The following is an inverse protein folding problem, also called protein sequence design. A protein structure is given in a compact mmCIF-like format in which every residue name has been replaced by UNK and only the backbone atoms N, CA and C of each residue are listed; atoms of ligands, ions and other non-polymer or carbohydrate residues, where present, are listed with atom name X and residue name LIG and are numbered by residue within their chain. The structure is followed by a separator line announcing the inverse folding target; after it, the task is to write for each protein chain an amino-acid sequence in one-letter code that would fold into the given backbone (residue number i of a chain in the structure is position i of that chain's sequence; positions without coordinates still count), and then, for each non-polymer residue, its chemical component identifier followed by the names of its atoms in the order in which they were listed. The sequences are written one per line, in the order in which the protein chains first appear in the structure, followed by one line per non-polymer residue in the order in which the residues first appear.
data_IF_519264177227
#
_entry.id   IF_519264177227
#
_cell.length_a   1.000
_cell.length_b   1.000
_cell.length_c   1.000
_cell.angle_alpha   90.00
_cell.angle_beta   90.00
_cell.angle_gamma   90.00
#
_symmetry.space_group_name_H-M   'P 1'
#
loop_
_entity.id
_entity.type
_entity.pdbx_description
1 polymer ?
#
# COMPACT_ATOMS: atom_id res chain seq x y z
N UNK A 1 -13.81 -43.70 -15.43
CA UNK A 1 -13.91 -42.68 -15.20
C UNK A 1 -13.38 -42.01 -13.71
N UNK A 2 -13.66 -42.74 -12.75
CA UNK A 2 -13.03 -43.10 -11.32
C UNK A 2 -11.08 -42.62 -11.64
N UNK A 3 -10.11 -43.61 -12.04
CA UNK A 3 -9.08 -43.21 -13.00
C UNK A 3 -8.41 -41.83 -13.56
N UNK A 4 -9.16 -41.22 -14.33
CA UNK A 4 -9.43 -40.51 -15.04
C UNK A 4 -9.26 -39.27 -13.82
N UNK A 5 -10.46 -38.80 -12.93
CA UNK A 5 -10.35 -38.19 -12.14
C UNK A 5 -9.59 -37.83 -11.29
N UNK A 6 -9.05 -39.45 -10.58
CA UNK A 6 -7.87 -39.29 -9.82
C UNK A 6 -6.62 -38.69 -10.70
N UNK A 7 -6.22 -38.90 -11.88
CA UNK A 7 -5.19 -38.35 -12.52
C UNK A 7 -5.14 -36.89 -12.30
N UNK A 8 -6.22 -36.31 -12.45
CA UNK A 8 -6.57 -34.88 -12.71
C UNK A 8 -6.57 -34.29 -10.86
N UNK A 9 -6.55 -34.81 -10.32
CA UNK A 9 -6.96 -34.60 -8.28
C UNK A 9 -5.14 -34.99 -8.16
N UNK A 10 -4.33 -35.83 -9.04
CA UNK A 10 -2.85 -35.96 -8.81
C UNK A 10 -2.02 -34.54 -9.22
N UNK A 11 -2.47 -34.23 -9.96
CA UNK A 11 -1.57 -33.19 -10.74
C UNK A 11 -2.41 -31.98 -10.61
N UNK A 12 -3.01 -31.69 -9.95
CA UNK A 12 -3.94 -30.81 -9.19
C UNK A 12 -2.74 -30.22 -8.03
N UNK A 13 -2.78 -31.17 -7.37
CA UNK A 13 -1.95 -31.30 -5.71
C UNK A 13 -0.06 -31.62 -6.13
N UNK A 14 -0.03 -31.97 -7.29
CA UNK A 14 1.67 -32.10 -7.86
C UNK A 14 1.83 -29.97 -7.75
N UNK A 15 1.23 -29.40 -8.88
CA UNK A 15 1.38 -28.42 -8.71
C UNK A 15 1.41 -27.69 -7.61
N UNK A 16 0.69 -28.01 -6.83
CA UNK A 16 0.62 -27.50 -5.37
C UNK A 16 1.67 -27.14 -4.56
N UNK A 17 2.23 -28.60 -4.92
CA UNK A 17 3.36 -28.69 -3.81
C UNK A 17 4.74 -28.28 -4.74
N UNK A 18 4.64 -28.37 -6.21
CA UNK A 18 5.75 -27.65 -6.86
C UNK A 18 6.12 -26.24 -6.54
N UNK A 19 4.15 -25.71 -6.46
CA UNK A 19 4.44 -24.32 -6.13
C UNK A 19 5.31 -23.33 -5.12
N UNK A 20 4.69 -24.64 -3.88
CA UNK A 20 4.93 -24.36 -2.43
C UNK A 20 6.09 -24.57 -2.49
N UNK A 21 6.62 -25.37 -2.67
CA UNK A 21 8.44 -25.39 -3.08
C UNK A 21 9.35 -24.72 -3.43
N UNK A 22 8.79 -24.19 -4.99
CA UNK A 22 9.34 -23.19 -5.74
C UNK A 22 9.22 -21.92 -4.81
N UNK A 23 8.00 -21.37 -3.85
CA UNK A 23 7.77 -20.43 -3.00
C UNK A 23 8.53 -20.15 -2.11
N UNK A 24 8.87 -21.14 -1.17
CA UNK A 24 9.48 -21.57 -0.23
C UNK A 24 11.32 -21.01 -0.28
N UNK A 25 11.37 -21.71 -1.77
CA UNK A 25 13.23 -21.24 -1.83
C UNK A 25 13.17 -20.11 -2.71
N UNK A 26 12.13 -19.73 -2.85
CA UNK A 26 12.31 -18.02 -3.44
C UNK A 26 12.84 -16.98 -2.82
N UNK A 27 14.22 -16.85 -3.63
CA UNK A 27 15.01 -15.73 -3.07
C UNK A 27 14.19 -14.17 -3.96
N UNK A 28 14.38 -13.37 -2.59
CA UNK A 28 14.25 -11.88 -3.28
C UNK A 28 15.43 -11.40 -4.43
N UNK A 29 14.79 -11.24 -5.47
CA UNK A 29 15.50 -11.07 -6.90
C UNK A 29 16.42 -9.52 -6.31
N UNK A 30 18.19 -9.38 -6.65
CA UNK A 30 18.86 -8.61 -6.30
C UNK A 30 18.48 -7.26 -7.28
N UNK A 31 17.32 -7.38 -7.97
CA UNK A 31 17.17 -6.28 -9.06
C UNK A 31 16.03 -5.25 -7.95
N UNK A 32 15.28 -5.82 -6.83
CA UNK A 32 14.41 -5.39 -5.80
C UNK A 32 15.06 -4.82 -4.47
N UNK A 33 16.63 -4.88 -4.56
CA UNK A 33 17.30 -4.25 -3.36
C UNK A 33 18.50 -3.40 -4.19
N UNK A 34 18.02 -2.59 -5.02
CA UNK A 34 19.33 -1.77 -5.84
C UNK A 34 19.88 -1.08 -3.83
N UNK A 35 21.51 -1.65 -4.65
CA UNK A 35 22.39 -0.79 -3.69
C UNK A 35 23.27 0.52 -4.35
N UNK A 36 23.07 1.65 -3.94
CA UNK A 36 23.81 2.59 -4.26
C UNK A 36 25.35 2.40 -3.59
N UNK A 37 26.14 3.33 -4.04
CA UNK A 37 27.23 3.68 -3.24
C UNK A 37 26.88 4.66 -2.06
N UNK A 38 27.90 4.30 -0.84
CA UNK A 38 27.55 5.16 0.34
C UNK A 38 27.31 6.70 -0.22
N UNK A 39 26.44 7.43 0.61
CA UNK A 39 26.52 8.84 0.40
C UNK A 39 26.77 9.55 1.63
N UNK A 40 28.11 10.14 2.33
CA UNK A 40 27.97 11.30 3.66
C UNK A 40 26.73 12.18 3.63
N UNK A 41 26.19 12.56 4.47
CA UNK A 41 25.31 13.78 4.75
C UNK A 41 25.92 14.38 5.49
N UNK A 42 26.27 15.51 5.62
CA UNK A 42 26.42 16.62 7.03
C UNK A 42 25.12 16.54 8.31
N UNK A 43 25.78 16.25 9.24
CA UNK A 43 24.62 16.12 10.25
C UNK A 43 24.05 17.67 10.26
N UNK A 44 24.40 18.85 10.22
CA UNK A 44 23.24 19.90 10.23
C UNK A 44 22.20 19.40 8.69
N UNK A 45 22.48 18.33 8.02
CA UNK A 45 21.36 18.28 7.22
C UNK A 45 19.97 17.12 7.37
N UNK A 46 20.76 16.78 8.75
CA UNK A 46 19.86 15.42 9.37
C UNK A 46 18.73 16.55 10.42
N UNK A 47 17.74 16.06 9.77
CA UNK A 47 16.51 16.74 11.46
C UNK A 47 15.52 15.92 11.44
N UNK A 48 15.67 15.29 12.73
CA UNK A 48 14.88 14.38 13.36
C UNK A 48 13.74 15.25 13.76
N UNK A 49 12.46 14.28 13.23
CA UNK A 49 10.99 14.57 13.87
C UNK A 49 10.32 13.61 14.41
N UNK A 50 9.29 13.60 15.62
CA UNK A 50 8.69 12.43 15.91
C UNK A 50 7.15 13.04 16.48
N UNK A 51 6.11 11.81 16.68
CA UNK A 51 4.99 11.93 16.93
C UNK A 51 4.79 11.49 18.25
N UNK A 52 3.89 11.49 19.02
CA UNK A 52 3.77 11.40 20.09
C UNK A 52 2.17 10.41 20.93
N UNK A 53 1.89 9.82 21.74
CA UNK A 53 0.44 9.10 21.64
C UNK A 53 0.74 8.80 23.39
N UNK A 54 -0.06 9.11 23.61
CA UNK A 54 0.20 8.60 25.72
C UNK A 54 -1.07 8.91 26.50
N UNK A 55 -1.27 8.41 27.21
CA UNK A 55 -2.46 8.49 28.53
C UNK A 55 -2.19 9.87 29.12
N UNK A 56 -2.76 10.80 29.53
CA UNK A 56 -2.29 11.96 30.53
C UNK A 56 -2.42 11.59 32.09
N UNK A 57 -2.44 11.93 32.66
CA UNK A 57 -2.79 12.35 34.40
C UNK A 57 -4.69 11.67 34.38
N UNK A 58 -4.99 12.06 33.46
CA UNK A 58 -6.13 11.55 33.97
C UNK A 58 -7.01 10.27 32.77
N UNK A 59 -6.59 9.37 32.16
CA UNK A 59 -5.96 8.34 31.55
C UNK A 59 -6.90 9.39 30.10
N UNK A 60 -6.79 9.98 29.68
CA UNK A 60 -7.19 10.61 28.54
C UNK A 60 -6.01 10.10 27.39
N UNK A 61 -6.24 9.94 26.41
CA UNK A 61 -5.10 9.68 25.46
C UNK A 61 -4.89 11.26 24.43
N UNK A 62 -3.83 11.24 24.38
CA UNK A 62 -3.19 13.00 24.03
C UNK A 62 -2.27 12.45 22.24
N UNK A 63 -2.35 13.19 21.44
CA UNK A 63 -1.67 12.85 20.13
C UNK A 63 -1.03 14.71 19.95
N UNK A 64 0.13 13.95 19.78
CA UNK A 64 0.86 15.29 19.44
C UNK A 64 1.85 14.66 17.82
N UNK A 65 1.70 15.61 17.03
CA UNK A 65 1.83 15.34 15.69
C UNK A 65 2.74 16.35 14.90
N UNK A 66 3.68 15.91 14.48
CA UNK A 66 5.01 16.75 14.12
C UNK A 66 5.82 16.49 12.71
N UNK A 67 5.86 15.49 12.45
CA UNK A 67 6.39 14.39 11.32
C UNK A 67 5.52 14.99 9.75
N UNK A 68 4.06 15.22 10.07
CA UNK A 68 3.28 15.51 8.77
C UNK A 68 2.96 16.88 8.86
N UNK A 69 2.96 17.95 9.52
CA UNK A 69 3.31 19.41 9.35
C UNK A 69 4.82 19.23 8.69
N UNK A 70 5.52 18.75 8.99
CA UNK A 70 6.90 18.70 7.91
C UNK A 70 6.75 18.02 6.56
N UNK A 71 6.17 17.35 6.84
CA UNK A 71 5.68 16.63 5.44
C UNK A 71 5.08 17.49 4.88
N UNK A 72 3.90 18.34 5.46
CA UNK A 72 3.57 19.18 4.30
C UNK A 72 4.11 20.63 4.33
N UNK A 73 4.89 20.66 5.21
CA UNK A 73 5.54 22.03 4.43
C UNK A 73 6.76 21.79 3.45
N UNK A 74 7.05 20.79 3.32
CA UNK A 74 7.92 20.08 2.43
C UNK A 74 7.13 20.20 1.00
N UNK A 75 6.05 19.60 1.20
CA UNK A 75 5.37 19.57 -0.25
C UNK A 75 4.54 20.78 -1.10
N UNK A 76 4.09 22.02 0.14
CA UNK A 76 3.79 23.47 -0.01
C UNK A 76 5.60 24.14 -0.54
N UNK A 77 6.48 23.96 -0.09
CA UNK A 77 7.53 24.47 -1.17
C UNK A 77 7.76 23.69 -1.80
N UNK A 78 7.39 22.79 -2.24
CA UNK A 78 8.34 21.85 -3.87
C UNK A 78 7.72 22.80 -5.19
N UNK A 79 8.48 22.54 -6.11
CA UNK A 79 8.48 23.73 -7.04
C UNK A 79 8.52 22.23 -8.32
N UNK A 80 9.49 21.41 -8.46
CA UNK A 80 9.57 20.69 -9.41
C UNK A 80 9.29 19.31 -9.77
N UNK A 81 9.42 18.59 -8.40
CA UNK A 81 9.19 17.42 -7.90
C UNK A 81 9.00 16.88 -7.23
N UNK A 82 7.80 15.92 -7.12
CA UNK A 82 7.45 15.32 -5.59
C UNK A 82 7.60 13.91 -5.75
N UNK A 83 7.98 13.02 -4.92
CA UNK A 83 8.09 11.21 -5.20
C UNK A 83 7.49 10.76 -4.00
N UNK A 84 6.45 10.31 -3.70
CA UNK A 84 6.05 9.82 -2.41
C UNK A 84 6.04 8.39 -2.55
N UNK A 85 6.55 7.27 -1.51
CA UNK A 85 6.36 5.70 -1.18
C UNK A 85 5.88 5.93 -0.04
N UNK A 86 4.59 5.53 -0.14
CA UNK A 86 3.58 5.34 1.30
C UNK A 86 2.91 3.85 0.91
N UNK A 87 3.37 2.87 1.70
CA UNK A 87 2.22 1.96 1.81
C UNK A 87 1.26 1.78 2.07
N UNK A 88 0.31 2.88 3.42
CA UNK A 88 -0.79 3.06 3.61
C UNK A 88 -1.16 4.18 3.69
N UNK A 89 -2.14 4.54 2.83
CA UNK A 89 -2.77 5.43 2.03
C UNK A 89 -3.98 5.94 1.95
N UNK A 90 -5.06 5.31 3.44
CA UNK A 90 -6.42 5.28 3.17
C UNK A 90 -6.89 5.92 3.98
N UNK A 91 -8.57 6.37 4.19
CA UNK A 91 -9.42 6.64 5.28
C UNK A 91 -10.12 5.59 5.87
N UNK A 92 -9.31 4.17 6.04
CA UNK A 92 -10.23 3.21 6.43
C UNK A 92 -10.61 3.51 7.68
N UNK A 93 -11.61 3.11 8.52
CA UNK A 93 -12.14 2.77 10.23
C UNK A 93 -12.42 2.22 10.83
N UNK A 94 -11.79 1.25 11.95
CA UNK A 94 -12.65 0.29 12.52
C UNK A 94 -13.86 0.65 13.21
N UNK A 95 -14.40 0.00 13.86
CA UNK A 95 -15.53 0.28 14.26
C UNK A 95 -15.87 1.08 15.09
N UNK A 96 -14.39 1.20 15.85
CA UNK A 96 -14.20 2.81 17.11
C UNK A 96 -13.62 3.78 15.84
N UNK A 97 -14.35 4.69 15.90
CA UNK A 97 -14.11 5.85 15.17
C UNK A 97 -12.97 6.72 15.21
N UNK A 98 -12.03 6.92 14.41
CA UNK A 98 -10.51 7.58 15.75
C UNK A 98 -10.73 9.07 15.12
N UNK A 99 -11.00 10.04 16.01
CA UNK A 99 -10.87 11.08 16.04
C UNK A 99 -9.43 12.07 15.83
N UNK A 100 -8.86 11.13 15.30
CA UNK A 100 -7.17 11.57 14.81
C UNK A 100 -8.01 12.79 13.39
N UNK A 101 -6.47 13.35 13.28
CA UNK A 101 -6.01 13.75 11.88
C UNK A 101 -6.36 12.81 10.51
N UNK A 102 -7.42 13.33 9.57
CA UNK A 102 -7.64 12.52 8.62
C UNK A 102 -6.37 12.83 7.35
N UNK A 103 -4.88 12.11 7.92
CA UNK A 103 -3.82 12.62 7.11
C UNK A 103 -3.67 12.20 5.42
N UNK A 104 -4.56 11.04 5.42
CA UNK A 104 -4.83 10.66 3.72
C UNK A 104 -5.80 11.83 3.11
N UNK A 105 -6.49 12.66 3.95
CA UNK A 105 -7.91 13.49 3.16
C UNK A 105 -6.47 14.90 3.05
N UNK A 106 -5.88 15.43 3.87
CA UNK A 106 -4.93 16.17 4.23
C UNK A 106 -3.33 15.61 3.19
N UNK A 107 -2.99 15.20 3.06
CA UNK A 107 -2.26 14.49 2.50
C UNK A 107 -1.83 14.57 1.06
N UNK A 108 -3.70 14.41 0.85
CA UNK A 108 -4.41 14.83 -0.70
C UNK A 108 -4.31 15.70 -1.42
N UNK A 109 -4.97 16.81 -0.44
CA UNK A 109 -5.29 17.66 -0.55
C UNK A 109 -4.25 19.27 -0.45
N UNK A 110 -3.09 18.94 0.28
CA UNK A 110 -1.62 18.99 -0.18
C UNK A 110 -0.79 19.10 -1.77
N UNK A 111 -1.13 17.80 -2.02
CA UNK A 111 -0.36 17.51 -3.19
C UNK A 111 -1.29 17.96 -4.20
N UNK A 112 -2.87 17.87 -4.38
CA UNK A 112 -3.56 18.62 -5.71
C UNK A 112 -3.33 19.84 -5.52
N UNK A 113 -3.15 20.66 -4.40
CA UNK A 113 -3.14 22.34 -4.51
C UNK A 113 -1.60 22.80 -5.15
N UNK A 114 -0.56 21.62 -4.49
CA UNK A 114 0.46 22.31 -5.38
C UNK A 114 0.70 22.16 -6.58
N UNK A 115 0.08 20.75 -6.87
CA UNK A 115 0.23 20.86 -8.36
C UNK A 115 -0.50 22.14 -9.09
N UNK A 116 -2.05 22.41 -8.32
CA UNK A 116 -2.77 23.52 -8.72
C UNK A 116 -1.59 24.44 -9.39
N UNK A 117 -1.08 25.26 -8.00
CA UNK A 117 -0.37 26.10 -8.13
C UNK A 117 0.71 26.00 -9.31
N UNK A 118 1.55 24.81 -9.26
CA UNK A 118 2.93 24.54 -10.38
C UNK A 118 2.67 23.14 -11.80
N UNK A 119 1.86 23.83 -12.37
CA UNK A 119 1.20 22.69 -13.57
C UNK A 119 2.36 21.86 -14.11
N UNK A 120 3.70 22.41 -14.32
CA UNK A 120 4.88 21.42 -14.63
C UNK A 120 5.40 20.44 -13.97
N UNK A 121 5.54 20.78 -12.54
CA UNK A 121 6.01 19.60 -11.27
C UNK A 121 6.17 18.49 -12.03
N UNK A 122 6.79 17.66 -11.55
CA UNK A 122 6.91 16.46 -11.96
C UNK A 122 6.32 15.54 -10.61
N UNK A 123 5.26 14.39 -10.74
CA UNK A 123 4.29 14.00 -9.24
C UNK A 123 4.31 12.46 -9.82
N UNK A 124 4.73 11.95 -8.79
CA UNK A 124 4.62 10.10 -8.75
C UNK A 124 4.67 10.06 -6.80
N UNK A 125 3.44 8.99 -7.12
CA UNK A 125 2.74 8.39 -5.76
C UNK A 125 3.03 6.69 -5.93
N UNK A 126 4.11 6.27 -5.13
CA UNK A 126 3.69 4.85 -5.25
C UNK A 126 3.37 4.37 -4.43
N UNK A 127 2.61 3.58 -4.02
CA UNK A 127 1.82 2.92 -3.04
C UNK A 127 1.39 1.65 -3.15
N UNK A 128 0.59 0.82 -2.23
CA UNK A 128 0.34 -0.57 -2.01
C UNK A 128 -1.46 -0.93 -2.41
N UNK A 129 -1.42 -2.00 -3.08
CA UNK A 129 -2.84 -2.50 -3.42
C UNK A 129 -3.74 -2.51 -2.34
N UNK A 130 -3.31 -2.56 -0.96
CA UNK A 130 -4.40 -2.63 0.35
C UNK A 130 -5.16 -1.18 0.15
N UNK A 131 -4.30 -0.57 -0.41
CA UNK A 131 -5.10 0.64 -0.15
C UNK A 131 -6.80 1.08 -0.97
N UNK A 132 -6.88 -0.27 -1.98
CA UNK A 132 -7.62 -0.32 -2.61
C UNK A 132 -8.71 -1.45 -2.43
N UNK A 133 -8.19 -2.23 -1.39
CA UNK A 133 -8.29 -3.91 -1.06
C UNK A 133 -7.93 -4.99 -2.24
N UNK A 134 -6.77 -4.46 -2.87
CA UNK A 134 -6.61 -4.91 -3.61
C UNK A 134 -7.27 -5.05 -5.34
N UNK A 135 -8.01 -3.72 -5.44
CA UNK A 135 -8.95 -3.48 -6.51
C UNK A 135 -10.64 -3.66 -6.00
N UNK A 136 -10.21 -3.90 -4.98
CA UNK A 136 -11.92 -4.13 -4.00
C UNK A 136 -12.98 -3.20 -4.41
N UNK A 137 -11.98 -1.71 -3.88
CA UNK A 137 -13.07 -0.75 -3.61
C UNK A 137 -11.84 0.47 -4.69
N UNK A 138 -12.72 1.52 -4.25
CA UNK A 138 -12.23 2.49 -5.06
C UNK A 138 -11.70 3.65 -4.19
N UNK A 139 -10.43 4.00 -4.44
CA UNK A 139 -9.98 5.10 -3.62
C UNK A 139 -10.38 6.85 -3.70
N UNK A 140 -11.32 7.40 -3.26
CA UNK A 140 -11.54 8.76 -3.47
C UNK A 140 -10.29 9.77 -3.67
N UNK A 141 -9.04 9.38 -2.40
CA UNK A 141 -7.61 10.02 -2.64
C UNK A 141 -7.04 9.84 -3.73
N UNK A 142 -7.16 8.79 -4.09
CA UNK A 142 -6.36 8.06 -5.28
C UNK A 142 -6.89 8.76 -6.84
N UNK A 143 -8.18 8.64 -6.81
CA UNK A 143 -9.27 9.40 -7.93
C UNK A 143 -8.37 10.82 -8.01
N UNK A 144 -8.63 11.38 -6.91
CA UNK A 144 -8.65 13.44 -6.91
C UNK A 144 -6.86 13.68 -7.23
N UNK A 145 -6.14 12.36 -6.95
CA UNK A 145 -4.74 12.56 -6.99
C UNK A 145 -4.40 12.50 -9.13
N UNK A 146 -4.93 10.88 -9.21
CA UNK A 146 -5.19 10.82 -10.76
C UNK A 146 -5.36 12.25 -11.25
N UNK A 147 -6.66 12.43 -10.97
CA UNK A 147 -7.26 14.09 -11.40
C UNK A 147 -6.33 14.93 -11.58
N UNK A 148 -5.75 15.40 -10.62
CA UNK A 148 -5.02 16.51 -10.55
C UNK A 148 -3.10 16.58 -11.24
N UNK A 149 -2.92 15.72 -11.83
CA UNK A 149 -2.19 14.77 -13.10
C UNK A 149 -0.97 14.16 -12.16
N UNK A 150 -1.05 13.48 -10.94
CA UNK A 150 -0.20 12.30 -10.26
C UNK A 150 -0.25 11.03 -10.83
N UNK A 151 0.64 11.09 -11.55
CA UNK A 151 1.18 9.27 -11.61
C UNK A 151 1.39 8.36 -10.11
N UNK A 152 -0.04 7.49 -9.97
CA UNK A 152 -0.04 6.81 -8.98
C UNK A 152 0.51 5.28 -9.46
N UNK A 153 1.77 4.78 -8.90
CA UNK A 153 1.84 3.76 -9.20
C UNK A 153 1.32 2.40 -7.97
N UNK A 154 0.54 1.54 -8.25
CA UNK A 154 1.05 0.18 -7.18
C UNK A 154 2.06 -0.67 -7.33
N UNK A 155 2.81 -0.92 -6.05
CA UNK A 155 3.92 -2.11 -6.12
C UNK A 155 3.60 -3.47 -6.70
N UNK A 156 4.04 -3.84 -7.33
CA UNK A 156 4.00 -5.23 -7.69
C UNK A 156 4.50 -6.38 -6.66
N UNK A 157 3.79 -6.58 -5.94
CA UNK A 157 3.62 -7.38 -4.42
C UNK A 157 4.46 -8.93 -4.57
N UNK A 158 3.61 -8.73 -5.80
CA UNK A 158 4.16 -10.54 -6.36
C UNK A 158 5.44 -10.68 -6.64
N UNK A 159 6.05 -9.68 -6.69
CA UNK A 159 7.51 -10.29 -6.87
C UNK A 159 8.48 -10.43 -5.61
N UNK A 160 7.72 -10.34 -4.63
CA UNK A 160 7.70 -10.77 -3.07
C UNK A 160 7.68 -11.93 -2.70
N UNK A 161 8.81 -12.68 -1.73
CA UNK A 161 8.28 -13.94 -1.04
C UNK A 161 7.00 -13.72 -0.34
N UNK A 162 6.02 -14.52 -0.92
CA UNK A 162 4.49 -15.21 -0.33
C UNK A 162 4.60 -15.29 1.77
N UNK A 163 3.85 -14.36 2.29
CA UNK A 163 3.74 -14.40 3.44
C UNK A 163 3.18 -15.66 3.86
N UNK A 164 2.14 -16.32 3.25
CA UNK A 164 1.52 -17.33 3.55
C UNK A 164 1.46 -18.88 2.41
N UNK A 165 2.58 -19.53 2.01
CA UNK A 165 3.06 -20.48 1.39
C UNK A 165 2.22 -21.41 1.19
N UNK A 166 0.95 -21.83 1.87
CA UNK A 166 -0.08 -22.81 1.55
C UNK A 166 -1.18 -22.15 1.51
N UNK A 167 -1.27 -21.20 1.20
CA UNK A 167 -2.67 -20.16 0.68
C UNK A 167 -2.01 -20.02 -0.86
N UNK A 168 -0.48 -19.44 -1.16
CA UNK A 168 -0.08 -18.93 -2.21
C UNK A 168 -0.29 -20.29 -3.42
N UNK A 169 0.60 -21.18 -2.53
CA UNK A 169 0.62 -22.33 -3.38
C UNK A 169 -0.45 -22.64 -3.92
N UNK A 170 -1.90 -22.46 -3.66
CA UNK A 170 -2.42 -22.47 -4.54
C UNK A 170 -3.96 -21.74 -5.35
N UNK A 171 -3.03 -20.63 -4.50
CA UNK A 171 -3.77 -19.00 -5.21
C UNK A 171 -3.05 -18.56 -6.54
N UNK A 172 -1.45 -18.66 -6.11
CA UNK A 172 -0.92 -18.26 -7.82
C UNK A 172 -1.26 -18.89 -8.83
N UNK A 173 -1.35 -20.33 -8.64
CA UNK A 173 -1.75 -21.35 -10.51
C UNK A 173 -3.34 -21.56 -10.49
N UNK A 174 -4.11 -21.11 -9.56
CA UNK A 174 -5.33 -21.00 -10.31
C UNK A 174 -6.24 -20.09 -10.36
N UNK A 175 -5.98 -19.00 -9.61
CA UNK A 175 -6.48 -18.02 -9.22
C UNK A 175 -6.42 -16.27 -9.41
N UNK A 176 -5.00 -16.32 -9.04
CA UNK A 176 -3.67 -14.68 -9.20
C UNK A 176 -3.78 -13.82 -10.61
N UNK A 177 -4.08 -15.16 -12.06
CA UNK A 177 -4.19 -14.54 -13.44
C UNK A 177 -5.34 -13.86 -13.98
N UNK A 178 -5.88 -13.31 -13.01
CA UNK A 178 -7.11 -12.63 -13.30
C UNK A 178 -7.04 -11.34 -12.35
N UNK A 179 -7.42 -10.12 -12.44
CA UNK A 179 -7.97 -9.43 -11.92
C UNK A 179 -8.80 -9.05 -10.65
N UNK A 180 -9.08 -8.30 -9.93
CA UNK A 180 -10.17 -7.69 -9.35
C UNK A 180 -10.97 -6.85 -9.47
N UNK A 181 -12.14 -6.58 -8.89
CA UNK A 181 -12.84 -5.65 -9.05
C UNK A 181 -13.65 -4.90 -7.63
N UNK A 182 -14.16 -3.76 -7.96
CA UNK A 182 -14.66 -2.68 -7.06
C UNK A 182 -15.94 -3.01 -7.31
N UNK A 183 -16.72 -3.50 -8.08
CA UNK A 183 -18.23 -3.81 -8.73
C UNK A 183 -18.14 -5.19 -8.27
N UNK A 184 -19.87 -5.25 -7.53
CA UNK A 184 -20.52 -6.97 -7.26
C UNK A 184 -19.83 -7.50 -6.02
N UNK A 185 -19.41 -6.57 -5.07
CA UNK A 185 -18.97 -7.24 -4.09
C UNK A 185 -20.25 -7.44 -3.07
N UNK A 186 -20.28 -8.59 -2.42
CA UNK A 186 -21.20 -8.88 -1.10
C UNK A 186 -21.07 -9.15 0.58
N UNK A 187 -19.40 -9.32 0.03
CA UNK A 187 -18.63 -9.60 1.27
C UNK A 187 -18.71 -8.41 1.94
N UNK A 188 -18.21 -8.32 3.84
CA UNK A 188 -18.28 -7.34 4.34
C UNK A 188 -16.45 -7.00 3.95
N UNK A 189 -16.44 -5.65 3.91
CA UNK A 189 -15.01 -4.77 3.83
C UNK A 189 -14.41 -5.30 4.71
N UNK A 190 -12.76 -5.74 4.67
CA UNK A 190 -11.98 -6.42 5.78
C UNK A 190 -11.42 -5.11 6.64
N UNK A 191 -11.51 -4.16 6.44
CA UNK A 191 -10.63 -3.02 6.93
C UNK A 191 -11.55 -1.86 7.42
N UNK A 192 -13.04 -1.85 7.36
CA UNK A 192 -14.01 -1.12 7.53
C UNK A 192 -15.41 -1.31 8.18
N UNK A 193 -15.80 -1.42 8.98
CA UNK A 193 -16.89 -1.95 9.40
C UNK A 193 -18.24 -1.50 8.81
N UNK A 194 -18.68 -0.53 8.20
CA UNK A 194 -19.38 0.07 6.98
C UNK A 194 -19.10 0.50 5.81
N UNK A 195 -17.74 0.44 5.27
CA UNK A 195 -17.23 0.38 4.27
C UNK A 195 -18.22 -0.69 2.41
N UNK A 196 -17.72 -0.15 1.86
CA UNK A 196 -18.11 -0.80 0.58
C UNK A 196 -18.45 -1.94 0.28
N UNK A 197 -19.06 -3.26 -0.02
CA UNK A 197 -18.77 -4.79 -0.12
C UNK A 197 -17.57 -5.02 -0.98
N UNK A 198 -17.18 -5.89 -0.42
CA UNK A 198 -15.76 -6.36 -1.76
C UNK A 198 -16.49 -7.68 -2.47
N UNK A 199 -15.59 -7.99 -3.24
CA UNK A 199 -15.79 -9.61 -3.92
C UNK A 199 -14.97 -10.49 -2.94
N UNK A 200 -15.43 -11.32 -2.57
CA UNK A 200 -14.55 -13.02 -2.12
C UNK A 200 -12.86 -12.65 -3.20
N UNK A 201 -12.95 -12.43 -3.92
CA UNK A 201 -11.43 -12.32 -4.69
C UNK A 201 -10.71 -11.22 -3.45
N UNK A 202 -11.25 -10.54 -3.45
CA UNK A 202 -10.60 -9.31 -2.24
C UNK A 202 -10.18 -9.62 -0.53
N UNK A 203 -10.70 -10.89 -0.22
CA UNK A 203 -10.42 -11.28 0.79
C UNK A 203 -9.49 -12.86 0.59
N UNK A 204 -9.93 -13.44 -0.40
CA UNK A 204 -8.34 -14.18 -1.24
C UNK A 204 -7.52 -13.89 -1.45
N UNK A 205 -7.02 -12.63 -2.31
CA UNK A 205 -5.91 -12.30 -2.31
C UNK A 205 -5.39 -11.48 -0.90
N UNK A 206 -6.19 -10.69 -0.42
CA UNK A 206 -5.40 -10.66 1.24
C UNK A 206 -4.55 -11.55 2.29
N UNK A 207 -5.72 -12.72 1.93
CA UNK A 207 -4.63 -13.88 2.52
C UNK A 207 -2.78 -14.08 1.93
N UNK A 208 -2.55 -13.59 1.19
CA UNK A 208 -1.37 -13.46 0.92
C UNK A 208 -0.56 -12.33 1.51
N UNK A 209 -1.13 -11.74 2.27
CA UNK A 209 -0.89 -10.28 2.93
C UNK A 209 0.92 -10.11 2.44
N UNK A 210 1.02 -9.05 1.71
CA UNK A 210 2.16 -8.19 1.82
C UNK A 210 2.62 -6.69 1.80
N UNK A 211 3.32 -6.37 2.06
CA UNK A 211 3.55 -4.93 1.77
C UNK A 211 5.09 -4.49 1.62
N UNK A 212 5.48 -3.54 0.97
CA UNK A 212 6.17 -2.75 0.57
C UNK A 212 6.95 -2.25 2.29
N UNK A 213 5.58 -1.37 3.36
CA UNK A 213 6.57 -0.92 4.78
C UNK A 213 7.34 0.12 4.28
N UNK A 214 7.53 0.80 3.17
CA UNK A 214 8.25 2.07 2.43
C UNK A 214 7.56 3.53 2.97
N UNK A 215 7.97 4.46 3.77
CA UNK A 215 7.60 5.57 3.89
C UNK A 215 8.67 6.37 3.44
N UNK A 216 8.44 7.08 2.28
CA UNK A 216 9.39 7.95 1.33
C UNK A 216 8.63 9.32 1.08
N UNK A 217 9.24 10.58 1.33
CA UNK A 217 8.74 11.54 0.72
C UNK A 217 10.26 11.80 0.05
N UNK A 218 10.41 12.44 -1.06
CA UNK A 218 11.50 12.91 -1.83
C UNK A 218 10.77 14.18 -3.20
N UNK A 219 11.30 15.28 -2.37
CA UNK A 219 10.86 16.70 -2.64
C UNK A 219 12.03 17.34 -3.34
N UNK A 220 11.98 18.01 -4.22
CA UNK A 220 12.89 19.81 -4.48
C UNK A 220 12.57 20.42 -2.92
N UNK A 221 13.53 21.18 -2.60
CA UNK A 221 13.63 22.30 -2.22
C UNK A 221 13.68 23.85 -3.24
N UNK A 222 13.26 24.50 -2.99
CA UNK A 222 13.47 25.84 -3.60
C UNK A 222 14.06 27.03 -2.66
#
# INVERSE_FOLDING_TARGET
MKHILWGFFKIFLAIIVFTGAYNWNQTVSTSLLPSSSEYAVPDESVRFYADYTYLDENGIRQTEQHIWDRVFALIDGASHYMLFDFFLFNDFQSNTLETTRSLSDELTDHIVTSRTLSKHMATMFITDPINTVYGGVVSSQQVALRKSGVIIMETNLSALRDSNTLWSSVWIPYFSWTGNSATGGIFPHPFQANGDKVALRSWAELLNFKANHRKLLVVDES
#
